data_IF_083270101655
#
_entry.id   IF_083270101655
#
_cell.length_a   1.000
_cell.length_b   1.000
_cell.length_c   1.000
_cell.angle_alpha   90.00
_cell.angle_beta   90.00
_cell.angle_gamma   90.00
#
_symmetry.space_group_name_H-M   'P 1'
#
loop_
_entity.id
_entity.type
_entity.pdbx_description
1 polymer ?
#
# COMPACT_ATOMS: atom_id res chain seq x y z
N UNK A 1 -7.38 13.51 13.66
CA UNK A 1 -7.42 12.61 12.33
C UNK A 1 -8.83 12.70 11.71
N UNK A 2 -8.75 13.42 10.42
CA UNK A 2 -10.08 13.53 9.77
C UNK A 2 -10.59 12.79 8.59
N UNK A 3 -9.50 11.73 7.76
CA UNK A 3 -10.01 10.69 7.22
C UNK A 3 -10.88 10.24 7.25
N UNK A 4 -11.45 9.48 8.52
CA UNK A 4 -12.11 8.29 8.73
C UNK A 4 -13.72 8.86 9.04
N UNK A 5 -13.60 10.40 9.18
CA UNK A 5 -14.81 11.69 9.56
C UNK A 5 -15.40 11.60 8.43
N UNK A 6 -14.07 12.30 7.37
CA UNK A 6 -14.76 12.52 6.31
C UNK A 6 -15.25 11.65 4.98
N UNK A 7 -14.55 10.39 5.11
CA UNK A 7 -15.00 9.00 4.40
C UNK A 7 -16.47 8.89 4.95
N UNK A 8 -16.60 8.90 6.43
CA UNK A 8 -18.09 8.27 6.74
C UNK A 8 -19.03 9.87 6.66
N UNK A 9 -18.56 10.87 6.39
CA UNK A 9 -19.47 12.03 5.85
C UNK A 9 -19.58 12.23 4.20
N UNK A 10 -18.92 11.78 3.59
CA UNK A 10 -18.83 11.24 2.06
C UNK A 10 -19.66 10.12 2.06
N UNK A 11 -19.48 9.02 2.69
CA UNK A 11 -20.76 7.68 2.43
C UNK A 11 -22.11 8.18 3.23
N UNK A 12 -22.29 8.84 4.11
CA UNK A 12 -23.50 9.15 4.70
C UNK A 12 -24.56 10.48 3.63
N UNK A 13 -23.28 11.31 3.15
CA UNK A 13 -24.15 12.11 2.18
C UNK A 13 -24.24 12.06 0.68
N UNK A 14 -23.76 11.15 -0.07
CA UNK A 14 -23.61 10.67 -1.14
C UNK A 14 -24.16 10.07 -1.55
N UNK A 15 -25.20 9.78 -2.16
CA UNK A 15 -26.19 9.17 -2.70
C UNK A 15 -26.23 8.56 -4.28
N UNK A 16 -25.50 7.51 -4.14
CA UNK A 16 -25.19 6.49 -5.42
C UNK A 16 -25.92 7.17 -6.83
N UNK A 17 -27.04 6.84 -6.73
CA UNK A 17 -28.05 7.05 -8.04
C UNK A 17 -28.01 8.69 -7.94
N UNK A 18 -28.23 9.50 -7.46
CA UNK A 18 -27.83 10.84 -7.64
C UNK A 18 -26.70 11.44 -8.30
N UNK A 19 -25.37 11.16 -7.48
CA UNK A 19 -24.03 11.59 -7.35
C UNK A 19 -23.44 10.49 -8.48
N UNK A 20 -23.57 9.42 -8.93
CA UNK A 20 -23.32 8.65 -9.92
C UNK A 20 -21.76 8.13 -8.96
N UNK A 21 -21.93 7.93 -7.26
CA UNK A 21 -20.72 7.94 -7.28
C UNK A 21 -21.10 7.47 -5.58
N UNK A 22 -21.21 5.77 -5.50
CA UNK A 22 -20.61 5.08 -4.30
C UNK A 22 -19.84 4.78 -3.67
N UNK A 23 -19.59 5.15 -1.86
CA UNK A 23 -18.85 5.29 -1.21
C UNK A 23 -19.14 3.89 -0.03
N UNK A 24 -17.98 2.58 0.23
CA UNK A 24 -18.13 1.42 0.22
C UNK A 24 -16.93 1.10 1.55
N UNK A 25 -17.33 0.36 2.57
CA UNK A 25 -16.50 0.83 3.87
C UNK A 25 -16.29 1.35 4.95
N UNK A 26 -15.20 2.11 5.44
CA UNK A 26 -15.39 2.07 6.41
C UNK A 26 -14.19 1.90 7.68
N UNK A 27 -14.46 2.09 9.12
CA UNK A 27 -13.39 2.13 10.11
C UNK A 27 -13.55 0.72 10.41
N UNK A 28 -12.64 -0.09 11.43
CA UNK A 28 -12.89 -1.21 11.89
C UNK A 28 -13.64 -2.61 11.23
N UNK A 29 -14.64 -2.68 12.33
CA UNK A 29 -15.44 -4.29 11.77
C UNK A 29 -16.34 -3.84 10.28
N UNK A 30 -16.81 -2.38 9.93
CA UNK A 30 -17.23 -1.72 9.02
C UNK A 30 -16.39 -1.54 7.65
N UNK A 31 -15.18 -1.75 7.52
CA UNK A 31 -14.33 -2.03 6.46
C UNK A 31 -14.22 -3.68 6.55
N UNK A 32 -14.74 -4.80 7.16
CA UNK A 32 -14.43 -5.99 6.49
C UNK A 32 -16.38 -6.26 5.78
N UNK A 33 -17.10 -5.35 5.54
CA UNK A 33 -17.90 -5.72 5.07
C UNK A 33 -18.09 -4.63 3.99
N UNK A 34 -16.90 -4.39 3.59
CA UNK A 34 -17.06 -3.74 1.93
C UNK A 34 -17.33 -4.12 0.63
N UNK A 35 -17.28 -5.80 0.81
CA UNK A 35 -17.23 -6.83 -0.58
C UNK A 35 -18.52 -7.05 -0.21
N UNK A 36 -19.86 -6.68 0.50
CA UNK A 36 -20.94 -7.12 0.53
C UNK A 36 -21.67 -5.34 0.45
N UNK A 37 -21.27 -4.56 0.75
CA UNK A 37 -21.39 -3.11 0.33
C UNK A 37 -21.43 -2.69 -1.40
N UNK A 38 -20.07 -3.16 -1.61
CA UNK A 38 -19.73 -2.85 -3.22
C UNK A 38 -21.13 -4.12 -4.15
N UNK A 39 -21.32 -5.02 -3.53
CA UNK A 39 -22.06 -5.92 -4.32
C UNK A 39 -23.61 -5.34 -4.77
N UNK A 40 -23.91 -4.30 -3.57
CA UNK A 40 -25.11 -3.67 -3.46
C UNK A 40 -25.24 -2.16 -4.08
N UNK A 41 -24.30 -2.02 -4.62
CA UNK A 41 -23.90 -0.37 -5.21
C UNK A 41 -25.43 -0.61 -6.70
N UNK A 42 -25.78 0.30 -7.03
CA UNK A 42 -27.14 0.28 -8.31
C UNK A 42 -26.79 0.65 -9.60
N UNK A 43 -24.59 0.48 -9.41
CA UNK A 43 -24.02 0.85 -11.32
C UNK A 43 -24.34 -0.83 -11.30
N UNK A 44 -23.76 -0.52 -13.09
CA UNK A 44 -24.00 -1.66 -14.13
C UNK A 44 -22.27 -1.62 -14.30
N UNK A 45 -21.61 -2.18 -13.20
CA UNK A 45 -20.25 -2.64 -13.86
C UNK A 45 -19.86 -3.81 -13.08
N UNK A 46 -18.69 -4.39 -12.98
CA UNK A 46 -18.16 -5.70 -12.57
C UNK A 46 -17.84 -6.01 -10.87
N UNK A 47 -19.30 -5.99 -10.36
CA UNK A 47 -19.11 -5.56 -8.94
C UNK A 47 -17.45 -6.93 -8.34
N UNK A 48 -17.62 -8.12 -8.92
CA UNK A 48 -16.74 -9.02 -8.60
C UNK A 48 -15.29 -8.52 -8.59
N UNK A 49 -15.18 -8.12 -10.17
CA UNK A 49 -13.22 -7.30 -9.94
C UNK A 49 -13.52 -6.01 -8.91
N UNK A 50 -14.60 -4.76 -8.78
CA UNK A 50 -14.47 -4.53 -7.94
C UNK A 50 -14.17 -4.67 -5.98
N UNK A 51 -14.52 -6.00 -6.15
CA UNK A 51 -14.74 -6.57 -4.59
C UNK A 51 -13.25 -7.59 -4.56
N UNK A 52 -12.67 -7.76 -5.69
CA UNK A 52 -11.04 -7.99 -5.79
C UNK A 52 -10.14 -6.81 -5.61
N UNK A 53 -10.22 -5.61 -6.62
CA UNK A 53 -9.97 -4.83 -6.16
C UNK A 53 -9.82 -4.39 -4.72
N UNK A 54 -10.71 -4.10 -4.13
CA UNK A 54 -10.86 -3.66 -2.64
C UNK A 54 -10.36 -4.87 -1.46
N UNK A 55 -10.34 -5.83 -1.92
CA UNK A 55 -9.03 -7.15 -1.25
C UNK A 55 -8.22 -7.18 -1.18
N UNK A 56 -7.66 -6.73 -2.66
CA UNK A 56 -5.90 -6.88 -3.10
C UNK A 56 -5.24 -5.53 -2.33
N UNK A 57 -6.03 -5.03 -3.04
CA UNK A 57 -5.23 -3.33 -2.29
C UNK A 57 -4.92 -3.72 -1.05
N UNK A 58 -6.03 -3.96 -0.20
CA UNK A 58 -6.08 -4.02 1.37
C UNK A 58 -4.62 -5.18 1.84
N UNK A 59 -4.99 -6.43 1.03
CA UNK A 59 -3.89 -7.45 1.76
C UNK A 59 -2.56 -6.46 0.92
N UNK A 60 -2.61 -6.23 0.16
CA UNK A 60 -0.84 -5.43 -0.50
C UNK A 60 -0.43 -4.32 0.62
N UNK A 61 -1.40 -3.73 1.17
CA UNK A 61 -1.07 -2.44 2.30
C UNK A 61 -0.79 -3.22 3.65
N UNK A 62 -1.21 -4.14 3.86
CA UNK A 62 -1.25 -5.17 5.09
C UNK A 62 0.11 -6.36 5.35
N UNK A 63 0.41 -6.86 4.03
CA UNK A 63 1.26 -7.94 4.11
C UNK A 63 2.36 -7.76 3.17
N UNK A 64 2.26 -6.79 1.59
CA UNK A 64 3.51 -6.72 0.81
C UNK A 64 3.94 -5.28 1.39
N UNK A 65 3.63 -4.07 1.91
CA UNK A 65 4.30 -2.88 2.88
C UNK A 65 4.31 -3.55 4.05
N UNK A 66 5.35 -3.75 4.44
CA UNK A 66 5.72 -4.12 5.85
C UNK A 66 6.53 -2.68 6.61
N UNK A 67 5.45 -1.94 6.54
CA UNK A 67 5.94 -0.76 7.74
C UNK A 67 5.56 -0.82 8.91
N UNK A 68 5.07 -1.37 9.20
CA UNK A 68 4.59 -1.29 11.12
C UNK A 68 3.41 -0.65 11.12
N UNK A 69 2.58 -0.71 10.37
CA UNK A 69 1.69 0.53 10.49
C UNK A 69 0.41 -0.72 10.05
N UNK A 70 -0.49 -0.71 11.27
CA UNK A 70 -1.86 -1.81 10.93
C UNK A 70 -3.07 -0.93 10.67
N UNK A 71 -3.63 -1.84 9.47
CA UNK A 71 -4.71 -1.24 8.75
C UNK A 71 -5.91 -1.07 9.58
N UNK A 72 -6.88 0.03 9.97
CA UNK A 72 -7.96 0.13 11.01
C UNK A 72 -8.97 0.59 10.02
N UNK A 73 -8.79 1.14 8.70
CA UNK A 73 -10.08 2.10 8.08
C UNK A 73 -9.53 1.77 6.50
N UNK A 74 -10.50 1.10 6.02
CA UNK A 74 -10.57 1.49 4.29
C UNK A 74 -11.81 1.78 3.51
N UNK A 75 -11.93 2.49 2.59
CA UNK A 75 -12.88 3.19 2.12
C UNK A 75 -12.57 2.82 0.56
N UNK A 76 -13.94 2.29 -0.17
CA UNK A 76 -13.47 2.46 -1.56
C UNK A 76 -14.78 3.58 -2.03
N UNK A 77 -14.18 4.24 -3.35
CA UNK A 77 -15.32 4.96 -3.62
C UNK A 77 -15.36 4.49 -5.12
N UNK A 78 -16.32 4.15 -5.57
CA UNK A 78 -16.60 3.67 -6.83
C UNK A 78 -17.35 4.61 -8.04
N UNK A 79 -17.32 4.95 -9.44
CA UNK A 79 -18.10 5.99 -10.39
C UNK A 79 -19.10 4.73 -10.71
N UNK A 80 -20.04 5.59 -11.36
CA UNK A 80 -20.91 5.28 -12.45
C UNK A 80 -20.34 4.11 -13.35
N UNK A 81 -19.34 4.54 -13.67
CA UNK A 81 -18.27 4.38 -15.13
C UNK A 81 -17.67 2.58 -14.77
N UNK A 82 -17.61 2.92 -13.58
CA UNK A 82 -16.91 1.62 -13.00
C UNK A 82 -15.36 1.83 -12.15
N UNK A 83 -14.78 3.04 -12.17
CA UNK A 83 -13.55 3.79 -11.95
C UNK A 83 -13.73 3.75 -10.30
N UNK A 84 -12.91 3.39 -9.62
CA UNK A 84 -12.09 3.25 -8.44
C UNK A 84 -11.40 4.14 -7.78
N UNK A 85 -11.27 4.08 -6.40
CA UNK A 85 -10.52 4.37 -5.76
C UNK A 85 -10.66 4.51 -4.33
N UNK A 86 -9.41 4.03 -3.68
CA UNK A 86 -9.31 3.29 -2.37
C UNK A 86 -8.03 4.65 -1.47
N UNK A 87 -8.83 4.60 0.06
CA UNK A 87 -8.18 5.08 0.85
C UNK A 87 -8.24 4.28 1.61
N UNK A 88 -6.81 3.83 2.66
CA UNK A 88 -6.61 3.43 3.76
C UNK A 88 -5.96 3.99 4.62
N UNK A 89 -6.65 4.16 5.74
CA UNK A 89 -5.60 4.09 6.87
C UNK A 89 -4.79 2.87 7.95
N UNK A 90 -3.30 2.93 7.75
CA UNK A 90 -2.88 2.50 9.10
C UNK A 90 -2.18 2.83 10.31
N UNK A 91 -2.36 2.65 11.30
CA UNK A 91 -1.87 3.33 12.52
C UNK A 91 -0.48 2.72 12.80
N UNK A 92 0.25 3.51 14.00
CA UNK A 92 1.79 2.34 14.50
C UNK A 92 1.49 3.83 15.62
N UNK A 93 1.75 3.28 16.85
CA UNK A 93 1.55 3.91 18.18
C UNK A 93 0.41 4.95 18.26
N UNK A 94 1.60 6.48 17.68
CA UNK A 94 0.73 7.78 18.30
C UNK A 94 0.76 8.21 16.19
N UNK A 95 1.13 7.70 15.50
CA UNK A 95 1.38 7.83 13.96
C UNK A 95 -0.36 6.93 13.49
N UNK A 96 -0.02 7.95 11.95
CA UNK A 96 -1.03 7.05 11.08
C UNK A 96 -0.48 7.28 9.32
N UNK A 97 -0.72 6.37 8.75
CA UNK A 97 -0.06 6.55 7.34
C UNK A 97 -1.24 5.91 6.38
N UNK A 98 -1.65 6.55 5.42
CA UNK A 98 -3.00 7.02 4.33
C UNK A 98 -2.32 6.35 3.37
N UNK A 99 -2.51 5.19 2.76
CA UNK A 99 -2.70 4.30 1.27
C UNK A 99 -3.57 5.13 0.65
N UNK A 100 -3.03 5.08 -0.72
CA UNK A 100 -4.16 5.54 -1.89
C UNK A 100 -3.95 5.17 -3.03
N UNK A 101 -4.70 4.66 -3.40
CA UNK A 101 -5.17 3.95 -5.10
C UNK A 101 -5.87 4.20 -5.66
N UNK A 102 -5.33 4.43 -7.01
CA UNK A 102 -6.56 4.72 -7.91
C UNK A 102 -6.61 3.84 -9.47
N UNK A 103 -7.62 3.61 -10.18
CA UNK A 103 -7.79 2.42 -10.56
C UNK A 103 -7.02 2.35 -12.10
N UNK A 104 -7.23 4.37 -12.36
CA UNK A 104 -6.57 4.83 -13.60
C UNK A 104 -5.18 4.01 -13.96
N UNK A 105 -4.03 4.29 -12.38
CA UNK A 105 -2.76 4.19 -12.34
C UNK A 105 -2.26 2.57 -12.10
N UNK A 106 -3.21 1.90 -11.45
CA UNK A 106 -3.27 0.25 -11.24
C UNK A 106 -2.90 -0.96 -12.43
N UNK A 107 -1.63 -0.88 -12.94
CA UNK A 107 -1.42 -1.96 -14.20
C UNK A 107 -1.33 -3.15 -13.26
N UNK A 108 -0.81 -3.35 -12.03
CA UNK A 108 -0.47 -4.34 -11.18
C UNK A 108 -1.10 -4.39 -9.60
N UNK A 109 -1.32 -4.68 -8.94
CA UNK A 109 -2.03 -4.87 -7.68
C UNK A 109 -0.57 -4.51 -7.13
N UNK A 110 0.62 -5.16 -7.73
CA UNK A 110 1.64 -5.93 -6.93
C UNK A 110 2.88 -5.22 -6.95
N UNK A 111 3.12 -4.58 -8.09
CA UNK A 111 4.32 -3.85 -8.30
C UNK A 111 4.04 -2.57 -8.52
N UNK A 112 4.22 -1.29 -7.43
CA UNK A 112 4.04 0.16 -7.43
C UNK A 112 2.81 0.78 -7.51
N UNK A 113 1.73 -0.19 -7.12
CA UNK A 113 0.39 -0.05 -6.97
C UNK A 113 -0.16 1.41 -6.44
N UNK A 114 0.55 1.87 -5.69
CA UNK A 114 -0.09 3.06 -4.90
C UNK A 114 0.27 4.22 -5.68
N UNK A 115 -0.92 5.18 -6.08
CA UNK A 115 -0.84 6.59 -6.48
C UNK A 115 -0.06 7.49 -5.10
N UNK A 116 0.06 7.25 -4.33
CA UNK A 116 0.68 8.08 -2.95
C UNK A 116 0.35 6.66 -1.93
N UNK A 117 1.80 7.18 -0.58
CA UNK A 117 1.25 6.79 0.52
C UNK A 117 1.83 8.04 1.30
N UNK A 118 1.24 8.32 2.34
CA UNK A 118 1.49 9.55 3.20
C UNK A 118 1.47 9.52 4.09
N UNK A 119 2.64 9.65 4.99
CA UNK A 119 3.41 9.57 6.09
C UNK A 119 3.56 10.80 6.55
N UNK A 120 3.26 11.08 8.26
CA UNK A 120 4.13 11.85 8.98
C UNK A 120 5.65 11.57 9.58
N UNK A 121 5.85 9.93 9.49
CA UNK A 121 7.37 9.84 9.79
C UNK A 121 7.83 8.75 8.52
N UNK A 122 9.00 8.91 8.08
CA UNK A 122 9.36 7.98 7.03
C UNK A 122 10.14 6.75 8.15
N UNK A 123 9.85 5.60 7.71
CA UNK A 123 10.71 4.40 8.81
C UNK A 123 12.03 4.36 8.21
N UNK A 124 13.16 3.90 9.11
CA UNK A 124 14.13 3.25 8.27
C UNK A 124 14.11 2.38 7.18
N UNK A 125 13.54 1.61 7.90
CA UNK A 125 13.64 0.17 7.27
C UNK A 125 12.31 -0.64 7.10
N UNK A 126 11.93 -0.71 5.43
CA UNK A 126 10.37 -1.01 5.40
C UNK A 126 10.71 -2.31 4.29
N UNK A 127 10.33 -3.54 5.19
CA UNK A 127 9.98 -3.95 3.52
C UNK A 127 8.66 -3.57 2.93
N UNK A 128 9.01 -3.42 1.50
CA UNK A 128 8.54 -3.16 0.53
C UNK A 128 8.60 -4.07 -0.73
N UNK A 129 7.62 -5.09 -1.02
CA UNK A 129 7.77 -5.87 -2.11
C UNK A 129 7.16 -5.89 -3.15
N UNK A 130 6.71 -4.87 -3.02
CA UNK A 130 5.87 -3.89 -4.03
C UNK A 130 6.56 -3.24 -4.90
N UNK A 131 7.81 -2.58 -4.95
CA UNK A 131 9.15 -1.62 -4.83
C UNK A 131 9.41 -2.32 -6.38
N UNK A 132 9.41 -2.02 -7.14
CA UNK A 132 10.64 -2.30 -8.41
C UNK A 132 11.55 -2.77 -8.84
N UNK A 133 12.35 -2.11 -7.62
CA UNK A 133 13.64 -3.25 -7.79
C UNK A 133 13.02 -4.59 -6.78
N UNK A 134 12.03 -5.14 -6.51
CA UNK A 134 11.99 -5.85 -5.92
C UNK A 134 11.30 -6.99 -6.28
N UNK A 135 11.52 -6.42 -7.84
CA UNK A 135 10.58 -7.97 -9.15
C UNK A 135 11.67 -9.21 -8.55
N UNK A 136 12.59 -9.06 -8.37
CA UNK A 136 13.29 -10.39 -8.75
C UNK A 136 13.14 -11.23 -7.61
N UNK A 137 13.11 -10.62 -6.44
CA UNK A 137 12.68 -11.15 -4.90
C UNK A 137 11.06 -11.95 -5.25
N UNK A 138 10.12 -10.94 -6.17
CA UNK A 138 8.74 -11.53 -6.19
C UNK A 138 8.33 -13.24 -7.01
N UNK A 139 9.77 -12.57 -7.83
CA UNK A 139 9.88 -14.17 -8.86
C UNK A 139 10.33 -15.05 -8.24
N UNK A 140 11.64 -14.97 -7.57
CA UNK A 140 12.23 -15.95 -6.64
C UNK A 140 11.36 -16.03 -5.47
N UNK A 141 10.45 -15.73 -5.37
CA UNK A 141 9.32 -16.42 -4.09
C UNK A 141 8.24 -17.32 -4.78
N UNK A 142 7.97 -17.15 -6.06
CA UNK A 142 7.04 -18.09 -6.50
C UNK A 142 8.13 -19.32 -7.40
N UNK A 143 9.35 -18.71 -7.38
CA UNK A 143 10.29 -20.38 -7.46
C UNK A 143 10.36 -20.75 -6.16
N UNK A 144 10.98 -20.26 -5.01
CA UNK A 144 10.95 -20.90 -3.88
C UNK A 144 9.62 -21.73 -3.04
N UNK A 145 8.57 -20.80 -4.06
CA UNK A 145 7.07 -21.62 -3.22
C UNK A 145 6.60 -23.44 -4.47
N UNK A 146 7.19 -23.11 -5.47
CA UNK A 146 7.69 -24.60 -6.46
C UNK A 146 8.80 -25.17 -6.02
N UNK A 147 9.56 -25.08 -4.76
CA UNK A 147 10.60 -26.21 -4.58
C UNK A 147 10.40 -26.19 -3.14
N UNK A 148 9.24 -25.96 -2.72
CA UNK A 148 8.86 -25.84 -1.27
C UNK A 148 9.19 -27.18 -0.35
N UNK A 149 8.28 -28.35 -0.98
CA UNK A 149 8.88 -29.60 -0.33
C UNK A 149 10.31 -30.06 -0.64
N UNK A 150 11.26 -29.55 -1.25
CA UNK A 150 12.42 -30.04 -1.41
C UNK A 150 13.32 -28.88 -0.28
N UNK A 151 12.62 -28.25 -0.12
CA UNK A 151 13.53 -26.91 0.40
C UNK A 151 13.05 -27.49 2.44
N UNK A 152 11.54 -27.96 2.54
CA UNK A 152 11.20 -28.71 3.77
C UNK A 152 11.73 -29.64 4.35
N UNK A 153 12.61 -30.82 3.24
CA UNK A 153 13.45 -32.01 3.19
C UNK A 153 14.96 -31.49 3.49
N UNK A 154 15.39 -30.54 3.07
CA UNK A 154 16.93 -30.06 3.17
C UNK A 154 16.65 -29.77 4.72
N UNK A 155 15.86 -28.65 4.97
CA UNK A 155 15.93 -27.84 6.52
C UNK A 155 15.95 -29.00 7.54
N UNK A 156 15.28 -30.06 7.16
CA UNK A 156 15.05 -31.27 8.19
C UNK A 156 16.95 -31.85 8.35
N UNK A 157 18.06 -31.18 7.74
CA UNK A 157 19.54 -31.66 7.59
C UNK A 157 20.07 -30.19 8.69
N UNK A 158 19.90 -29.39 8.20
CA UNK A 158 20.33 -27.97 8.48
C UNK A 158 20.88 -28.50 10.35
N UNK A 159 21.89 -28.59 10.68
CA UNK A 159 22.58 -28.11 11.81
C UNK A 159 22.82 -26.97 12.27
N UNK A 160 21.97 -26.10 13.39
CA UNK A 160 21.66 -24.82 13.35
C UNK A 160 22.60 -25.02 14.27
N UNK A 161 23.76 -23.66 14.97
CA UNK A 161 24.40 -23.41 16.38
C UNK A 161 23.03 -23.67 17.17
N UNK A 162 24.39 -24.38 18.29
CA UNK A 162 23.33 -24.20 19.77
C UNK A 162 22.23 -23.87 20.48
N UNK A 163 22.38 -22.03 20.15
CA UNK A 163 21.69 -21.04 20.62
C UNK A 163 20.81 -20.52 19.42
N UNK A 164 20.14 -21.26 18.92
CA UNK A 164 19.49 -21.70 17.70
C UNK A 164 18.40 -22.11 17.65
N UNK A 165 17.35 -23.01 18.74
CA UNK A 165 16.87 -23.95 18.81
C UNK A 165 15.69 -23.73 17.89
N UNK A 166 15.49 -23.92 16.69
CA UNK A 166 14.16 -24.39 16.18
C UNK A 166 13.25 -25.85 16.27
N UNK A 167 12.50 -25.28 17.37
CA UNK A 167 11.69 -26.48 17.90
C UNK A 167 10.68 -26.29 16.91
N UNK A 168 10.29 -27.91 16.42
CA UNK A 168 9.22 -28.20 15.57
C UNK A 168 7.57 -27.53 15.69
N UNK A 169 7.70 -26.45 17.09
CA UNK A 169 6.46 -25.71 16.86
C UNK A 169 6.89 -24.38 16.39
N UNK A 170 7.86 -24.21 15.82
CA UNK A 170 8.34 -22.95 15.68
C UNK A 170 7.38 -22.61 13.97
N UNK A 171 7.12 -23.75 13.51
CA UNK A 171 6.01 -23.66 12.36
C UNK A 171 5.16 -24.20 13.13
N UNK A 172 4.31 -23.74 13.26
CA UNK A 172 2.59 -23.58 13.62
C UNK A 172 1.97 -24.65 12.59
N UNK A 173 1.23 -25.46 13.02
CA UNK A 173 0.57 -26.23 12.03
C UNK A 173 -0.36 -25.89 10.57
N UNK A 174 -1.08 -24.89 10.87
CA UNK A 174 -1.76 -23.75 10.38
C UNK A 174 -0.88 -22.89 9.56
N UNK A 175 0.81 -22.74 9.62
CA UNK A 175 1.25 -22.24 8.75
C UNK A 175 1.90 -23.13 7.66
N UNK A 176 1.93 -24.32 7.98
CA UNK A 176 2.54 -25.65 7.30
C UNK A 176 1.53 -26.00 6.80
N UNK A 177 0.10 -26.00 6.36
CA UNK A 177 -0.67 -26.03 5.93
C UNK A 177 -1.10 -25.00 4.74
N UNK A 178 -0.47 -24.26 5.23
CA UNK A 178 -1.16 -22.62 4.30
C UNK A 178 0.29 -22.68 3.08
N UNK A 179 1.24 -23.36 4.01
CA UNK A 179 2.78 -23.31 2.97
C UNK A 179 2.56 -24.59 1.33
N UNK A 180 1.60 -26.07 2.20
CA UNK A 180 1.40 -26.44 1.70
C UNK A 180 0.01 -26.68 0.68
N UNK A 181 -0.72 -25.45 0.86
CA UNK A 181 -1.77 -25.28 0.22
C UNK A 181 -1.69 -24.36 -1.39
N UNK A 182 -0.43 -23.32 -0.69
CA UNK A 182 0.05 -22.39 -1.76
C UNK A 182 1.16 -23.65 -2.76
N UNK A 183 1.68 -24.47 -2.17
CA UNK A 183 2.19 -25.12 -3.03
C UNK A 183 1.45 -26.30 -3.69
N UNK A 184 0.06 -26.67 -3.44
CA UNK A 184 -0.49 -27.36 -4.15
C UNK A 184 -1.61 -26.71 -5.47
N UNK A 185 -1.63 -25.54 -4.87
CA UNK A 185 -2.38 -24.26 -6.05
C UNK A 185 -0.56 -23.85 -7.14
N UNK A 186 0.22 -24.16 -7.19
CA UNK A 186 0.90 -23.50 -7.78
C UNK A 186 1.08 -22.40 -8.42
N UNK A 187 1.36 -21.11 -7.81
CA UNK A 187 0.32 -19.42 -8.09
C UNK A 187 1.34 -19.39 -9.35
N UNK A 188 0.52 -18.73 -10.07
CA UNK A 188 1.16 -18.36 -12.15
C UNK A 188 1.83 -17.10 -11.58
N UNK A 189 1.09 -16.28 -10.65
CA UNK A 189 2.01 -14.94 -10.45
C UNK A 189 1.51 -14.73 -8.99
N UNK A 190 2.52 -13.47 -8.96
CA UNK A 190 2.57 -12.91 -7.15
C UNK A 190 1.52 -12.53 -6.84
N UNK A 191 0.70 -12.01 -8.05
CA UNK A 191 -0.77 -11.37 -7.31
C UNK A 191 -1.83 -12.91 -6.64
N UNK A 192 -1.50 -13.70 -7.70
CA UNK A 192 -2.41 -15.51 -7.00
C UNK A 192 -1.69 -15.14 -5.63
N UNK A 193 -0.24 -15.52 -5.46
CA UNK A 193 0.19 -16.12 -4.38
C UNK A 193 -0.21 -14.56 -3.10
N UNK A 194 -0.52 -13.56 -3.26
CA UNK A 194 -0.88 -12.48 -2.39
C UNK A 194 -2.39 -12.93 -2.54
N UNK A 195 -2.95 -13.04 -3.15
CA UNK A 195 -4.33 -13.24 -3.31
C UNK A 195 -4.82 -14.84 -2.08
N UNK A 196 -4.47 -15.71 -2.04
CA UNK A 196 -4.61 -16.98 -1.58
C UNK A 196 -4.83 -16.57 -0.09
N UNK A 197 -5.77 -17.43 0.30
CA UNK A 197 -6.51 -16.90 1.57
C UNK A 197 -5.42 -18.12 2.47
N UNK A 198 -4.59 -17.15 3.28
CA UNK A 198 -3.46 -17.70 5.03
C UNK A 198 -2.72 -17.07 4.33
N UNK A 199 -2.11 -16.85 2.84
CA UNK A 199 -0.98 -15.77 2.77
C UNK A 199 -1.28 -14.62 3.23
N UNK A 200 -0.45 -14.16 4.52
CA UNK A 200 -0.11 -13.02 4.51
C UNK A 200 1.13 -12.19 5.52
N UNK A 201 1.39 -10.89 6.08
CA UNK A 201 2.43 -10.63 5.84
C UNK A 201 3.97 -11.47 6.41
N UNK A 202 3.97 -12.35 7.12
CA UNK A 202 4.60 -13.37 7.26
C UNK A 202 4.77 -14.63 6.86
N UNK A 203 4.16 -14.84 5.57
CA UNK A 203 4.30 -15.67 4.93
C UNK A 203 5.47 -14.72 3.70
N UNK A 204 4.56 -13.59 3.22
CA UNK A 204 5.77 -12.63 2.25
C UNK A 204 6.97 -12.34 2.54
N UNK A 205 6.62 -12.09 4.08
CA UNK A 205 8.29 -11.76 4.63
C UNK A 205 9.18 -12.92 4.55
N UNK A 206 9.00 -14.47 5.06
CA UNK A 206 9.29 -15.69 4.79
C UNK A 206 10.20 -15.69 3.45
N UNK A 207 8.85 -15.61 2.28
CA UNK A 207 9.43 -15.90 1.45
C UNK A 207 10.42 -14.85 0.60
N UNK A 208 10.41 -13.32 1.35
CA UNK A 208 11.17 -12.50 0.74
C UNK A 208 12.66 -12.81 0.90
N UNK A 209 12.43 -13.23 2.23
CA UNK A 209 13.97 -13.57 3.10
C UNK A 209 14.43 -14.53 2.69
N UNK A 210 14.00 -15.91 2.44
CA UNK A 210 14.56 -17.05 1.50
C UNK A 210 14.56 -16.77 -0.37
N UNK A 211 13.70 -15.86 -0.63
CA UNK A 211 13.82 -15.44 -1.69
C UNK A 211 15.58 -14.90 -2.19
N UNK A 212 16.17 -14.36 -0.91
CA UNK A 212 17.48 -13.25 -0.67
C UNK A 212 19.13 -13.98 -0.65
N UNK A 213 18.54 -14.84 0.22
CA UNK A 213 19.30 -15.88 1.11
C UNK A 213 19.69 -17.35 -0.34
N UNK A 214 18.62 -17.46 -0.97
CA UNK A 214 19.06 -18.74 -2.24
C UNK A 214 19.70 -18.46 -3.21
N UNK A 215 18.62 -17.23 -4.05
CA UNK A 215 18.82 -16.56 -5.18
C UNK A 215 19.84 -15.54 -4.75
N UNK A 216 20.28 -15.08 -3.62
CA UNK A 216 20.87 -13.68 -3.80
C UNK A 216 20.46 -12.24 -4.15
N UNK A 217 19.22 -12.17 -4.34
CA UNK A 217 18.54 -11.46 -4.33
C UNK A 217 18.28 -10.52 -3.32
N UNK A 218 18.76 -8.75 -3.83
CA UNK A 218 18.98 -7.84 -2.78
C UNK A 218 17.50 -7.19 -2.39
N UNK A 219 16.77 -6.71 -1.25
CA UNK A 219 15.78 -6.67 -0.81
C UNK A 219 15.60 -5.44 -0.25
N UNK A 220 14.91 -4.48 -1.46
CA UNK A 220 14.81 -3.18 -0.89
C UNK A 220 14.24 -3.27 -0.06
N UNK A 221 15.02 -2.07 1.08
CA UNK A 221 14.05 -1.77 2.43
C UNK A 221 13.65 -0.09 2.45
N UNK A 222 13.84 0.13 1.29
CA UNK A 222 13.14 2.08 1.31
C UNK A 222 12.03 1.89 1.84
N UNK A 223 11.65 2.87 2.67
CA UNK A 223 10.24 3.14 2.81
C UNK A 223 9.77 3.83 1.84
N UNK A 224 8.42 3.54 1.23
CA UNK A 224 7.90 4.17 0.22
C UNK A 224 6.79 5.05 0.27
N UNK A 225 6.79 5.87 1.98
CA UNK A 225 5.75 6.79 2.14
C UNK A 225 6.85 8.02 1.15
N UNK A 226 6.12 9.12 0.64
CA UNK A 226 6.43 10.18 0.06
C UNK A 226 6.98 11.41 1.03
N UNK A 227 5.59 11.66 0.92
CA UNK A 227 5.14 13.15 1.49
C UNK A 227 4.95 12.88 2.97
N UNK A 228 4.82 14.10 4.22
CA UNK A 228 3.71 14.21 5.35
C UNK A 228 3.00 15.41 5.20
N UNK A 229 2.04 15.69 5.13
CA UNK A 229 1.30 17.03 4.89
C UNK A 229 2.33 18.03 5.68
N UNK A 230 2.41 19.24 4.51
CA UNK A 230 3.51 19.50 3.97
C UNK A 230 3.70 20.82 5.24
N UNK A 231 1.85 20.90 5.35
CA UNK A 231 1.52 21.91 6.46
C UNK A 231 0.18 21.52 7.21
N UNK A 232 0.37 20.26 8.12
CA UNK A 232 -0.75 19.99 8.59
C UNK A 232 -1.47 18.64 8.77
N UNK A 233 -1.84 17.23 9.60
CA UNK A 233 -1.31 17.33 10.41
C UNK A 233 -2.13 15.54 11.23
N UNK A 234 -1.16 15.22 11.53
CA UNK A 234 -2.26 13.78 12.72
C UNK A 234 -2.58 13.94 14.03
N UNK A 235 -2.18 14.49 14.84
CA UNK A 235 -2.13 14.76 16.17
C UNK A 235 -2.04 16.12 16.69
N UNK A 236 -2.16 17.45 16.04
CA UNK A 236 -1.85 18.85 16.91
C UNK A 236 -3.18 19.24 16.99
N UNK A 237 -4.23 19.69 17.65
CA UNK A 237 -5.24 20.41 17.35
C UNK A 237 -5.15 21.68 18.40
N UNK A 238 -5.37 23.17 17.68
CA UNK A 238 -5.30 23.15 16.27
C UNK A 238 -4.16 23.69 15.64
N UNK A 239 -3.67 23.49 14.55
CA UNK A 239 -2.45 23.79 13.91
C UNK A 239 -2.54 24.97 12.64
N UNK A 240 -3.26 26.19 12.41
CA UNK A 240 -3.29 26.50 11.46
C UNK A 240 -2.34 26.49 10.20
N UNK A 241 -2.91 26.36 8.89
CA UNK A 241 -1.55 26.34 7.86
C UNK A 241 -0.83 27.39 8.29
N UNK A 242 0.70 26.56 8.24
CA UNK A 242 1.72 27.85 8.35
C UNK A 242 2.32 28.36 7.26
N UNK A 243 1.59 29.41 7.05
CA UNK A 243 1.68 29.87 5.23
C UNK A 243 3.34 30.37 5.19
N UNK A 244 3.68 30.62 6.33
CA UNK A 244 5.30 30.99 6.24
C UNK A 244 6.37 30.59 5.55
N UNK A 245 6.11 29.13 6.24
CA UNK A 245 7.30 27.87 5.87
C UNK A 245 6.54 27.21 4.38
N UNK A 246 5.36 27.39 4.37
CA UNK A 246 4.82 27.21 2.96
C UNK A 246 5.17 28.61 1.85
N UNK A 247 5.07 29.47 2.14
CA UNK A 247 5.97 30.43 1.07
C UNK A 247 6.98 30.63 0.85
N UNK A 248 8.11 30.48 2.36
CA UNK A 248 9.91 29.98 2.15
C UNK A 248 9.87 29.03 1.42
N UNK A 249 9.45 27.96 1.45
CA UNK A 249 9.12 26.82 0.42
C UNK A 249 9.21 26.48 -0.72
N UNK A 250 7.98 27.86 -1.28
CA UNK A 250 7.95 28.19 -2.78
C UNK A 250 8.89 28.76 -2.95
N UNK A 251 9.43 29.84 -2.28
CA UNK A 251 10.30 30.17 -2.29
C UNK A 251 11.92 29.72 -2.97
N UNK A 252 12.26 29.01 -2.36
CA UNK A 252 13.42 27.93 -2.08
C UNK A 252 13.65 27.22 -3.45
N UNK A 253 11.99 26.40 -4.15
CA UNK A 253 12.10 25.34 -4.81
C UNK A 253 11.94 26.48 -6.38
N UNK A 254 11.50 28.05 -6.00
CA UNK A 254 11.83 28.73 -7.28
C UNK A 254 12.99 28.97 -7.45
N UNK A 255 14.09 29.49 -6.68
CA UNK A 255 15.22 29.97 -6.40
C UNK A 255 15.85 28.46 -6.89
N UNK A 256 15.96 27.52 -6.36
CA UNK A 256 16.32 25.87 -6.93
C UNK A 256 16.47 25.67 -8.36
N UNK A 257 14.86 26.60 -8.95
CA UNK A 257 14.63 26.27 -10.00
C UNK A 257 15.56 27.00 -11.15
N UNK A 258 15.36 28.58 -10.88
CA UNK A 258 16.12 29.67 -11.43
C UNK A 258 17.77 28.89 -11.59
N UNK A 259 18.38 28.90 -10.46
CA UNK A 259 19.74 28.55 -10.46
C UNK A 259 20.06 26.98 -11.03
N UNK A 260 19.05 25.95 -11.39
CA UNK A 260 19.53 25.02 -11.98
C UNK A 260 20.67 24.61 -13.10
N UNK A 261 21.06 24.10 -13.82
CA UNK A 261 21.55 23.93 -14.97
C UNK A 261 20.67 23.26 -15.87
N UNK A 262 19.33 23.53 -15.77
CA UNK A 262 18.40 23.07 -17.01
C UNK A 262 18.20 24.18 -17.89
N UNK A 263 17.65 23.38 -19.06
CA UNK A 263 17.46 24.42 -20.05
C UNK A 263 16.96 24.77 -20.12
N UNK A 264 16.25 26.32 -20.83
CA UNK A 264 15.06 27.40 -20.22
C UNK A 264 13.76 26.46 -20.16
N UNK A 265 13.73 25.84 -21.46
CA UNK A 265 12.52 25.72 -21.51
C UNK A 265 11.75 24.51 -20.25
N UNK A 266 12.85 23.86 -19.97
CA UNK A 266 12.41 23.04 -18.70
C UNK A 266 12.22 23.51 -17.60
N UNK A 267 12.99 24.27 -17.42
CA UNK A 267 12.72 25.75 -16.01
C UNK A 267 11.55 26.30 -16.65
N UNK A 268 10.95 26.74 -17.34
CA UNK A 268 9.66 27.53 -17.68
C UNK A 268 8.78 26.59 -17.30
N UNK A 269 8.64 25.61 -17.88
CA UNK A 269 7.78 24.74 -17.45
C UNK A 269 7.38 24.16 -16.54
N UNK A 270 8.59 24.56 -15.46
CA UNK A 270 9.16 24.15 -13.98
C UNK A 270 8.24 25.15 -12.96
N UNK A 271 8.51 26.48 -13.53
CA UNK A 271 8.21 27.17 -12.78
C UNK A 271 6.67 27.53 -13.44
N UNK A 272 5.98 27.27 -14.27
CA UNK A 272 4.77 27.31 -15.30
C UNK A 272 4.05 26.40 -14.14
N UNK A 273 4.24 25.13 -13.21
CA UNK A 273 3.65 23.98 -12.87
C UNK A 273 3.67 24.92 -11.72
N UNK A 274 4.67 25.61 -10.87
CA UNK A 274 4.95 25.69 -9.43
C UNK A 274 3.85 27.41 -9.68
N UNK A 275 3.70 28.02 -10.07
CA UNK A 275 2.70 29.10 -10.39
C UNK A 275 1.55 28.58 -10.54
N UNK A 276 1.03 27.81 -11.38
CA UNK A 276 -0.16 27.08 -11.26
C UNK A 276 -0.79 26.59 -9.94
N UNK A 277 0.12 25.82 -9.35
CA UNK A 277 0.09 25.16 -7.89
C UNK A 277 -0.29 26.46 -6.60
N UNK A 278 0.94 27.55 -6.93
CA UNK A 278 0.53 28.76 -6.06
C UNK A 278 -1.09 29.42 -6.11
N UNK A 279 -1.53 30.00 -7.19
CA UNK A 279 -3.00 30.34 -7.80
C UNK A 279 -4.10 29.36 -7.03
N UNK A 280 -3.93 28.22 -7.13
CA UNK A 280 -4.89 27.13 -6.38
C UNK A 280 -4.72 26.96 -5.09
N UNK A 281 -3.87 27.45 -4.30
CA UNK A 281 -3.65 27.92 -2.98
C UNK A 281 -4.21 28.86 -2.55
N UNK A 282 -4.39 29.85 -3.41
CA UNK A 282 -4.95 31.44 -3.05
C UNK A 282 -5.99 31.33 -2.60
N UNK A 283 -6.99 30.53 -3.57
CA UNK A 283 -8.14 30.25 -3.59
C UNK A 283 -9.38 29.47 -2.89
N UNK A 284 -8.42 28.67 -1.86
CA UNK A 284 -8.96 27.24 -1.06
C UNK A 284 -8.93 28.15 0.32
#
# INVERSE_FOLDING_TARGET
>A
GTTTTTTGALKAALDPEKFGIAVCGGKGRVALRTPEEIRKIPFDVDHEELVRASRMSAKVDNSCVQDGYSLYHHTIFISREGDWAIVQQGMNERYARRYHWLSERVESFVETPHSGISSERIEEKVLDVTSKENEPVRKASLDAVRELPSFLRETRKLRMPENHILREFDLSESSKRVLQKVYELQPSSYEELVEFRGVGAKTIRALALISSLIYGEEISWKDPARYSYAHGGKDGTPYPVDKRNMERSIEILRKAIEESRAGNKEKMRALKRLSDFTLRLEHD
#
